data_IF_652453890964
#
_entry.id   IF_652453890964
#
_cell.length_a   1.000
_cell.length_b   1.000
_cell.length_c   1.000
_cell.angle_alpha   90.00
_cell.angle_beta   90.00
_cell.angle_gamma   90.00
#
_symmetry.space_group_name_H-M   'P 1'
#
loop_
_entity.id
_entity.type
_entity.pdbx_description
1 polymer ?
#
# COMPACT_ATOMS: atom_id res chain seq x y z
N UNK A 1 -0.61 16.53 -18.71
CA UNK A 1 -1.48 16.89 -17.94
C UNK A 1 -0.86 16.35 -16.49
N UNK A 2 -0.80 17.32 -15.27
CA UNK A 2 -0.35 17.26 -14.22
C UNK A 2 -0.50 16.16 -13.49
N UNK A 3 0.55 15.74 -12.90
CA UNK A 3 0.02 14.37 -11.44
C UNK A 3 -1.01 15.46 -10.43
N UNK A 4 -0.62 16.36 -9.83
CA UNK A 4 -1.93 16.86 -9.37
C UNK A 4 -3.33 16.92 -9.42
N UNK A 5 -3.44 17.46 -11.25
CA UNK A 5 -4.71 16.78 -11.94
C UNK A 5 -5.89 15.40 -11.79
N UNK A 6 -4.51 14.36 -11.74
CA UNK A 6 -5.33 13.60 -11.28
C UNK A 6 -5.25 12.78 -10.00
N UNK A 7 -4.72 13.30 -8.73
CA UNK A 7 -5.19 13.19 -7.60
C UNK A 7 -6.03 14.02 -7.17
N UNK A 8 -6.36 15.50 -8.17
CA UNK A 8 -7.73 15.82 -7.45
C UNK A 8 -9.04 14.94 -8.26
N UNK A 9 -8.74 14.83 -9.47
CA UNK A 9 -10.12 13.49 -9.42
C UNK A 9 -9.78 11.74 -8.59
N UNK A 10 -8.94 11.04 -8.69
CA UNK A 10 -8.88 9.66 -7.90
C UNK A 10 -8.88 10.46 -6.38
N UNK A 11 -8.49 11.85 -5.62
CA UNK A 11 -8.39 12.27 -4.19
C UNK A 11 -7.43 11.61 -3.60
N UNK A 12 -6.98 12.53 -2.36
CA UNK A 12 -5.81 12.00 -2.08
C UNK A 12 -5.17 10.85 -0.59
N UNK A 13 -6.99 10.51 -0.31
CA UNK A 13 -6.32 9.26 0.66
C UNK A 13 -5.09 8.11 0.65
N UNK A 14 -4.66 8.31 1.62
CA UNK A 14 -3.10 7.69 1.36
C UNK A 14 -3.37 6.62 2.41
N UNK A 15 -3.41 5.34 1.88
CA UNK A 15 -3.23 4.01 2.60
C UNK A 15 -1.87 3.61 3.19
N UNK A 16 -2.20 3.44 4.12
CA UNK A 16 -0.27 2.95 4.97
C UNK A 16 -0.63 1.63 5.51
N UNK A 17 0.51 1.16 5.68
CA UNK A 17 1.07 0.13 6.56
C UNK A 17 2.35 0.25 7.57
N UNK A 18 2.84 -0.26 8.53
CA UNK A 18 3.52 -0.31 9.51
C UNK A 18 4.67 -1.66 9.14
N UNK A 19 5.87 -1.97 9.51
CA UNK A 19 6.32 -2.73 9.43
C UNK A 19 5.49 -4.03 10.08
N UNK A 20 5.43 -3.98 11.44
CA UNK A 20 4.71 -4.53 12.10
C UNK A 20 3.62 -4.95 11.89
N UNK A 21 2.82 -4.39 10.98
CA UNK A 21 1.74 -4.92 10.32
C UNK A 21 1.89 -6.39 9.98
N UNK A 22 0.56 -7.44 10.02
CA UNK A 22 0.38 -8.60 9.44
C UNK A 22 0.61 -8.34 7.92
N UNK A 23 0.86 -9.27 7.34
CA UNK A 23 0.54 -9.22 5.72
C UNK A 23 -1.17 -9.50 5.13
N UNK A 24 -1.64 -10.60 6.06
CA UNK A 24 -2.91 -10.76 5.94
C UNK A 24 -3.79 -9.21 6.02
N UNK A 25 -3.77 -8.31 6.92
CA UNK A 25 -4.15 -7.23 7.23
C UNK A 25 -3.67 -6.60 6.15
N UNK A 26 -2.58 -6.20 5.50
CA UNK A 26 -2.20 -5.59 4.42
C UNK A 26 -2.98 -5.96 3.20
N UNK A 27 -3.39 -6.79 2.92
CA UNK A 27 -4.07 -7.60 1.92
C UNK A 27 -5.32 -7.38 2.27
N UNK A 28 -6.05 -6.87 3.43
CA UNK A 28 -7.14 -6.96 3.49
C UNK A 28 -7.74 -5.64 3.54
N UNK A 29 -6.44 -4.14 3.53
CA UNK A 29 -6.60 -3.30 3.09
C UNK A 29 -6.41 -3.11 1.50
N UNK A 30 -5.63 -3.39 0.90
CA UNK A 30 -5.29 -3.41 -0.62
C UNK A 30 -7.00 -3.97 -1.03
N UNK A 31 -7.39 -4.89 -0.99
CA UNK A 31 -8.83 -5.81 -1.08
C UNK A 31 -10.03 -4.83 -1.24
N UNK A 32 -10.06 -4.33 -0.03
CA UNK A 32 -11.11 -3.31 0.43
C UNK A 32 -11.20 -2.12 -0.24
N UNK A 33 -9.76 -1.67 -0.31
CA UNK A 33 -10.12 -0.11 -1.10
C UNK A 33 -9.78 -0.66 -2.88
N UNK A 34 -9.62 -1.55 -3.33
CA UNK A 34 -9.15 -1.59 -4.20
C UNK A 34 -7.93 -1.26 -4.76
N UNK A 35 -6.99 -1.41 -4.14
CA UNK A 35 -5.93 -0.78 -4.43
C UNK A 35 -4.64 -1.64 -4.71
N UNK A 36 -3.54 -1.70 -5.38
CA UNK A 36 -2.28 -2.56 -5.54
C UNK A 36 -1.36 -2.43 -4.77
N UNK A 37 -0.79 -1.55 -3.95
CA UNK A 37 0.07 -1.13 -3.47
C UNK A 37 -0.53 -0.10 -2.02
N UNK A 38 0.64 -0.27 -1.07
CA UNK A 38 0.31 0.63 0.40
C UNK A 38 2.06 1.35 0.41
N UNK A 39 2.05 2.16 1.15
CA UNK A 39 3.08 3.18 1.24
C UNK A 39 3.54 2.60 3.13
N UNK A 40 4.40 2.18 3.38
CA UNK A 40 5.00 1.49 4.26
C UNK A 40 5.33 2.59 4.97
N UNK A 41 5.09 2.94 6.49
CA UNK A 41 5.36 4.29 7.04
C UNK A 41 5.66 3.81 8.21
N UNK A 42 6.90 4.33 8.99
CA UNK A 42 7.50 3.77 10.29
C UNK A 42 7.81 4.93 11.14
N UNK A 43 7.31 5.49 12.09
CA UNK A 43 7.60 6.49 13.19
C UNK A 43 7.68 8.23 12.11
N UNK A 44 6.39 7.87 11.57
CA UNK A 44 6.23 9.19 10.66
C UNK A 44 7.16 9.55 9.68
N UNK A 45 7.73 8.41 9.16
CA UNK A 45 8.78 8.62 8.19
C UNK A 45 8.39 7.29 6.94
N UNK A 46 9.00 7.39 5.22
CA UNK A 46 8.85 6.41 4.69
C UNK A 46 9.38 5.25 4.45
N UNK A 47 9.18 4.42 5.12
CA UNK A 47 9.91 3.00 5.18
C UNK A 47 10.22 2.40 3.84
N UNK A 48 8.96 2.57 2.75
CA UNK A 48 8.90 1.64 1.67
C UNK A 48 7.94 1.74 1.10
N UNK A 49 7.72 0.77 0.19
CA UNK A 49 6.28 0.32 -0.61
C UNK A 49 5.86 -0.90 -0.67
N UNK A 50 4.53 -1.57 -0.43
CA UNK A 50 4.31 -2.58 -0.59
C UNK A 50 3.75 -2.99 -1.66
N UNK A 51 3.94 -4.06 -2.76
CA UNK A 51 3.04 -4.13 -3.55
C UNK A 51 2.32 -5.69 -3.49
N UNK A 52 1.29 -5.58 -4.03
CA UNK A 52 0.52 -6.98 -4.46
C UNK A 52 1.17 -7.80 -4.97
N UNK A 53 2.23 -7.76 -5.50
CA UNK A 53 3.37 -8.53 -6.56
C UNK A 53 4.24 -8.94 -5.35
N UNK A 54 4.84 -7.91 -4.50
CA UNK A 54 5.61 -8.21 -3.32
C UNK A 54 4.94 -9.48 -2.36
N UNK A 55 3.51 -9.21 -2.32
CA UNK A 55 3.18 -10.29 -0.99
C UNK A 55 2.79 -11.62 -2.06
N UNK A 56 2.05 -11.67 -3.47
CA UNK A 56 2.26 -13.25 -4.09
C UNK A 56 3.65 -13.78 -4.02
N UNK A 57 4.24 -12.92 -3.92
CA UNK A 57 5.65 -13.25 -4.59
C UNK A 57 6.22 -14.18 -2.73
N UNK A 58 6.29 -13.45 -1.66
CA UNK A 58 6.67 -13.75 -0.22
C UNK A 58 5.55 -15.41 -0.12
N UNK A 59 4.15 -14.77 -0.71
CA UNK A 59 3.62 -16.33 -0.01
C UNK A 59 3.71 -17.58 -1.19
N UNK A 60 3.97 -17.34 -2.47
CA UNK A 60 4.73 -18.70 -3.16
C UNK A 60 6.01 -19.08 -2.52
N UNK A 61 6.74 -18.45 -1.58
CA UNK A 61 8.04 -19.07 -1.19
C UNK A 61 7.30 -19.54 -0.06
N UNK A 62 6.51 -19.43 0.88
CA UNK A 62 6.20 -20.13 2.35
C UNK A 62 5.05 -20.86 2.04
#
# INVERSE_FOLDING_TARGET
MLVSEILRIKGNTLFTAAPGDAVQEAVRVMAQHDIGSLVVMERGRLAGMLTFREVLEALAKH
#
